data_IF_603549458641
#
_entry.id   IF_603549458641
#
_cell.length_a   1.000
_cell.length_b   1.000
_cell.length_c   1.000
_cell.angle_alpha   90.00
_cell.angle_beta   90.00
_cell.angle_gamma   90.00
#
_symmetry.space_group_name_H-M   'P 1'
#
loop_
_entity.id
_entity.type
_entity.pdbx_description
1 polymer ?
#
# COMPACT_ATOMS: atom_id res chain seq x y z
N UNK A 1 -4.09 -6.89 2.04
CA UNK A 1 -4.90 -6.13 1.59
C UNK A 1 -5.32 -6.18 0.43
N UNK A 2 -4.88 -6.09 -0.91
CA UNK A 2 -5.44 -5.88 -1.67
C UNK A 2 -6.21 -7.21 -2.64
N UNK A 3 -5.46 -8.38 -2.11
CA UNK A 3 -6.46 -9.50 -3.04
C UNK A 3 -7.27 -10.13 -2.07
N UNK A 4 -7.00 -9.59 -1.05
CA UNK A 4 -8.37 -10.11 -0.01
C UNK A 4 -9.75 -8.82 0.05
N UNK A 5 -9.68 -7.85 -0.50
CA UNK A 5 -10.18 -6.81 -0.92
C UNK A 5 -11.02 -6.86 -1.90
N UNK A 6 -10.17 -7.22 -2.85
CA UNK A 6 -10.74 -7.52 -4.52
C UNK A 6 -11.59 -9.17 -4.40
N UNK A 7 -11.14 -9.75 -3.01
CA UNK A 7 -11.89 -11.40 -3.09
C UNK A 7 -13.21 -10.65 -2.61
N UNK A 8 -13.37 -10.26 -1.35
CA UNK A 8 -14.84 -9.99 -0.78
C UNK A 8 -15.60 -9.06 -1.88
N UNK A 9 -15.25 -7.85 -2.49
CA UNK A 9 -15.79 -7.56 -3.75
C UNK A 9 -16.88 -8.82 -4.45
N UNK A 10 -15.53 -9.18 -5.15
CA UNK A 10 -16.01 -9.69 -6.64
C UNK A 10 -17.01 -10.76 -5.68
N UNK A 11 -16.70 -11.92 -4.45
CA UNK A 11 -18.00 -12.51 -3.52
C UNK A 11 -18.93 -11.81 -3.43
N UNK A 12 -19.20 -10.24 -3.27
CA UNK A 12 -20.30 -9.20 -3.06
C UNK A 12 -21.10 -9.48 -4.35
N UNK A 13 -20.53 -9.24 -5.33
CA UNK A 13 -21.15 -9.64 -6.94
C UNK A 13 -21.64 -10.97 -7.93
N UNK A 14 -21.07 -11.83 -6.30
CA UNK A 14 -21.97 -13.10 -6.90
C UNK A 14 -20.84 -14.22 -7.79
N UNK A 15 -19.57 -14.21 -7.80
CA UNK A 15 -18.31 -14.83 -8.19
C UNK A 15 -17.89 -15.55 -6.61
N UNK A 16 -17.46 -16.72 -7.45
CA UNK A 16 -16.55 -17.52 -6.65
C UNK A 16 -15.47 -17.24 -6.69
N UNK A 17 -14.30 -17.19 -5.49
CA UNK A 17 -13.15 -16.80 -5.50
C UNK A 17 -12.13 -17.66 -4.52
N UNK A 18 -11.59 -18.28 -5.53
CA UNK A 18 -10.57 -19.28 -4.46
C UNK A 18 -9.00 -18.28 -4.33
N UNK A 19 -8.29 -18.66 -3.26
CA UNK A 19 -7.03 -17.86 -3.18
C UNK A 19 -6.00 -19.39 -3.26
N UNK A 20 -5.31 -18.69 -4.01
CA UNK A 20 -4.04 -20.00 -3.33
C UNK A 20 -2.99 -18.84 -2.75
N UNK A 21 -1.92 -19.33 -2.05
CA UNK A 21 -0.99 -18.43 -1.11
C UNK A 21 -0.12 -19.34 -0.63
N UNK A 22 0.80 -18.37 -0.01
CA UNK A 22 2.11 -19.42 0.67
C UNK A 22 2.05 -19.55 2.04
N UNK A 23 1.98 -20.66 2.96
CA UNK A 23 1.77 -21.48 4.17
C UNK A 23 3.22 -20.41 5.02
N UNK A 24 2.50 -20.65 6.43
CA UNK A 24 4.01 -20.80 7.22
C UNK A 24 4.52 -22.06 7.43
N UNK A 25 4.32 -23.03 7.37
CA UNK A 25 4.54 -24.23 7.12
C UNK A 25 5.25 -24.60 5.59
N UNK A 26 6.43 -25.42 6.27
CA UNK A 26 7.79 -25.73 5.14
C UNK A 26 7.08 -26.80 4.55
N UNK A 27 6.51 -27.76 4.75
CA UNK A 27 5.75 -29.38 4.65
C UNK A 27 4.20 -29.14 4.37
N UNK A 28 3.34 -28.60 5.02
CA UNK A 28 1.97 -28.63 4.91
C UNK A 28 1.48 -27.44 4.04
N UNK A 29 0.57 -28.81 2.92
CA UNK A 29 -0.55 -28.06 2.14
C UNK A 29 -1.66 -28.06 3.39
N UNK A 30 -2.43 -26.53 2.88
CA UNK A 30 -3.54 -26.66 3.75
C UNK A 30 -4.64 -26.05 2.68
N UNK A 31 -5.71 -27.07 2.66
CA UNK A 31 -7.13 -26.09 2.18
C UNK A 31 -8.26 -26.28 3.14
N UNK A 32 -8.61 -24.60 3.19
CA UNK A 32 -9.83 -24.39 3.80
C UNK A 32 -11.05 -24.39 2.89
N UNK A 33 -11.71 -25.36 3.09
CA UNK A 33 -12.94 -25.45 2.21
C UNK A 33 -14.06 -24.66 1.99
N UNK A 34 -14.05 -23.78 3.36
CA UNK A 34 -15.29 -22.85 3.79
C UNK A 34 -14.64 -21.59 3.04
N UNK A 35 -13.45 -21.01 3.42
CA UNK A 35 -12.94 -19.98 2.84
C UNK A 35 -12.51 -19.95 1.66
N UNK A 36 -12.14 -20.99 1.13
CA UNK A 36 -11.20 -21.49 -0.44
C UNK A 36 -10.36 -20.97 -0.53
N UNK A 37 -9.35 -21.30 0.44
CA UNK A 37 -8.21 -20.97 0.30
C UNK A 37 -7.20 -21.83 0.49
N UNK A 38 -6.08 -22.16 -0.46
CA UNK A 38 -5.28 -23.26 -0.42
C UNK A 38 -3.63 -22.54 -0.48
N UNK A 39 -3.66 -22.54 0.87
CA UNK A 39 -2.13 -22.84 1.52
C UNK A 39 -1.16 -23.57 1.11
N UNK A 40 0.26 -23.59 0.73
CA UNK A 40 0.95 -24.46 -0.33
C UNK A 40 2.15 -23.74 -0.11
N UNK A 41 3.43 -25.13 0.86
CA UNK A 41 4.58 -24.95 1.95
C UNK A 41 5.28 -23.58 0.61
N UNK A 42 5.82 -23.02 2.12
CA UNK A 42 6.67 -21.80 1.87
C UNK A 42 8.17 -21.79 2.66
N UNK A 43 9.21 -21.34 2.07
CA UNK A 43 10.61 -21.36 3.06
C UNK A 43 10.90 -19.80 2.69
N UNK A 44 11.34 -19.33 4.46
CA UNK A 44 11.38 -18.20 4.07
C UNK A 44 12.69 -17.71 3.51
N UNK A 45 12.72 -16.98 3.38
CA UNK A 45 14.34 -16.50 2.57
C UNK A 45 15.13 -15.51 3.14
N UNK A 46 14.98 -15.20 4.30
CA UNK A 46 15.31 -14.27 4.81
C UNK A 46 15.76 -12.76 4.85
N UNK A 47 14.13 -12.45 3.69
CA UNK A 47 14.29 -11.10 3.46
C UNK A 47 12.84 -10.69 3.47
N UNK A 48 12.34 -10.24 5.06
CA UNK A 48 10.73 -9.60 5.98
C UNK A 48 10.61 -10.78 5.90
N UNK A 49 9.26 -11.11 6.11
CA UNK A 49 8.57 -12.44 5.74
C UNK A 49 8.01 -12.89 4.93
N UNK A 50 8.92 -12.54 3.46
CA UNK A 50 8.96 -13.08 2.15
C UNK A 50 9.20 -14.55 2.31
N UNK A 51 8.69 -15.48 2.04
CA UNK A 51 8.59 -17.07 1.46
C UNK A 51 8.70 -17.53 -0.07
N UNK A 52 9.48 -18.42 -0.14
CA UNK A 52 9.26 -18.39 -1.26
C UNK A 52 8.16 -20.46 -1.66
N UNK A 53 7.79 -20.22 -2.70
CA UNK A 53 6.58 -21.50 -2.80
C UNK A 53 7.39 -22.27 -3.57
N UNK A 54 6.95 -23.89 -3.51
CA UNK A 54 7.32 -24.99 -4.52
C UNK A 54 6.74 -24.02 -5.89
N UNK A 55 7.09 -23.99 -7.00
CA UNK A 55 6.63 -24.03 -8.64
C UNK A 55 5.78 -24.23 -8.91
N UNK A 56 5.83 -25.70 -8.81
CA UNK A 56 4.77 -26.34 -9.09
C UNK A 56 4.48 -27.69 -8.14
N UNK A 57 3.44 -27.79 -7.27
CA UNK A 57 3.09 -28.66 -6.28
C UNK A 57 1.86 -29.56 -6.29
N UNK A 58 2.55 -30.50 -7.35
CA UNK A 58 2.18 -31.47 -7.77
C UNK A 58 0.29 -31.78 -7.14
N UNK A 59 0.90 -32.01 -5.62
CA UNK A 59 -0.78 -32.65 -5.05
C UNK A 59 -1.79 -31.33 -5.14
N UNK A 60 -1.36 -30.56 -5.37
CA UNK A 60 -2.47 -29.24 -5.49
C UNK A 60 -3.36 -29.12 -7.08
N UNK A 61 -2.38 -29.60 -7.65
CA UNK A 61 -2.97 -29.39 -9.11
C UNK A 61 -4.10 -30.29 -9.19
N UNK A 62 -4.45 -31.29 -8.79
CA UNK A 62 -5.40 -32.04 -9.29
C UNK A 62 -7.06 -31.48 -8.18
N UNK A 63 -6.50 -30.55 -6.85
CA UNK A 63 -7.60 -29.95 -6.55
C UNK A 63 -8.41 -28.76 -7.08
N UNK A 64 -7.25 -27.93 -8.10
CA UNK A 64 -7.47 -26.46 -8.49
C UNK A 64 -7.92 -27.11 -9.62
N UNK A 65 -7.74 -28.32 -10.49
CA UNK A 65 -8.85 -28.42 -11.63
C UNK A 65 -9.96 -29.05 -12.03
N UNK A 66 -10.44 -29.30 -10.36
CA UNK A 66 -11.79 -29.53 -9.90
C UNK A 66 -12.48 -28.41 -10.19
N UNK A 67 -11.77 -26.90 -9.56
CA UNK A 67 -12.46 -25.91 -9.48
C UNK A 67 -13.35 -24.76 -10.72
N UNK A 68 -12.56 -25.56 -11.57
CA UNK A 68 -13.18 -25.02 -12.98
C UNK A 68 -13.05 -23.43 -13.16
N UNK A 69 -12.19 -23.19 -12.96
CA UNK A 69 -11.84 -21.69 -13.13
C UNK A 69 -12.06 -21.07 -14.34
N UNK A 70 -12.80 -20.23 -14.58
CA UNK A 70 -12.84 -19.25 -15.74
C UNK A 70 -11.73 -18.69 -16.15
N UNK A 71 -10.82 -17.76 -14.83
CA UNK A 71 -9.60 -17.26 -14.99
C UNK A 71 -8.57 -16.96 -14.25
N UNK A 72 -7.64 -17.24 -13.90
CA UNK A 72 -6.27 -17.03 -13.34
C UNK A 72 -6.08 -15.24 -12.94
N UNK A 73 -5.93 -15.04 -11.96
CA UNK A 73 -4.98 -13.86 -11.45
C UNK A 73 -4.32 -13.82 -10.43
N UNK A 74 -2.72 -13.53 -10.70
CA UNK A 74 -1.81 -13.61 -10.26
C UNK A 74 -1.50 -12.03 -9.58
N UNK A 75 -1.08 -12.12 -8.44
CA UNK A 75 -0.79 -10.91 -7.87
C UNK A 75 0.94 -10.87 -7.44
N UNK A 76 1.54 -11.47 -7.90
CA UNK A 76 2.75 -12.09 -7.66
C UNK A 76 3.68 -12.67 -8.76
N UNK A 77 4.91 -12.44 -9.12
CA UNK A 77 5.90 -12.71 -9.99
C UNK A 77 6.46 -14.23 -9.92
N UNK A 78 6.80 -14.32 -8.32
CA UNK A 78 7.61 -15.39 -7.75
C UNK A 78 6.54 -16.48 -7.42
N UNK A 79 7.58 -17.78 -6.93
CA UNK A 79 6.82 -18.77 -6.14
C UNK A 79 5.18 -19.07 -7.05
N UNK A 80 4.27 -18.67 -6.12
CA UNK A 80 2.87 -18.84 -6.62
C UNK A 80 2.73 -18.42 -8.05
N UNK A 81 2.98 -17.25 -8.60
CA UNK A 81 2.86 -16.38 -9.36
C UNK A 81 3.42 -17.49 -10.59
N UNK A 82 4.63 -17.94 -10.81
CA UNK A 82 4.98 -19.00 -11.46
C UNK A 82 4.14 -19.87 -11.59
N UNK A 83 3.60 -20.84 -10.42
CA UNK A 83 2.70 -21.72 -10.79
C UNK A 83 1.30 -21.45 -11.17
N UNK A 84 1.09 -20.32 -11.01
CA UNK A 84 -0.67 -19.65 -12.10
C UNK A 84 -0.19 -19.24 -13.28
N UNK A 85 0.98 -18.97 -13.63
CA UNK A 85 1.32 -19.34 -15.15
C UNK A 85 1.42 -20.70 -15.61
N UNK A 86 2.16 -21.53 -15.29
CA UNK A 86 2.03 -22.83 -15.83
C UNK A 86 0.88 -23.70 -15.05
N UNK A 87 -0.44 -23.45 -14.60
CA UNK A 87 -1.78 -24.03 -14.46
C UNK A 87 -2.46 -23.32 -15.30
N UNK A 88 -2.46 -21.64 -15.58
CA UNK A 88 -2.77 -20.96 -17.14
C UNK A 88 -2.71 -21.74 -17.98
N UNK A 89 -1.15 -22.03 -18.44
CA UNK A 89 -0.84 -22.35 -19.72
C UNK A 89 -1.23 -23.95 -19.93
N UNK A 90 -1.79 -25.10 -19.08
CA UNK A 90 -1.70 -26.72 -19.04
C UNK A 90 -3.33 -26.54 -18.71
N UNK A 91 -3.95 -25.57 -18.21
CA UNK A 91 -5.51 -25.57 -18.35
C UNK A 91 -6.09 -25.13 -19.36
N UNK A 92 -5.28 -24.37 -20.01
CA UNK A 92 -5.54 -23.12 -21.18
C UNK A 92 -7.11 -22.31 -20.62
N UNK A 93 -6.70 -21.33 -19.58
CA UNK A 93 -7.43 -20.46 -19.21
C UNK A 93 -6.46 -18.94 -19.15
N UNK A 94 -7.25 -18.34 -19.32
CA UNK A 94 -6.60 -16.97 -19.16
C UNK A 94 -5.99 -16.64 -18.02
N UNK A 95 -4.90 -16.26 -18.01
CA UNK A 95 -4.47 -15.27 -16.98
C UNK A 95 -3.81 -13.95 -17.32
N UNK A 96 -4.77 -13.06 -16.09
CA UNK A 96 -4.38 -11.41 -15.56
C UNK A 96 -3.34 -11.54 -14.69
N UNK A 97 -2.71 -10.53 -15.04
CA UNK A 97 -1.43 -10.02 -13.65
C UNK A 97 -1.67 -8.72 -13.34
N UNK A 98 -1.82 -8.69 -12.27
CA UNK A 98 -1.67 -7.25 -11.30
C UNK A 98 -0.28 -7.09 -10.80
N UNK A 99 0.33 -6.13 -11.27
CA UNK A 99 1.45 -5.57 -10.56
C UNK A 99 1.82 -4.57 -9.73
N UNK A 100 2.43 -5.04 -8.40
CA UNK A 100 1.69 -4.05 -6.67
C UNK A 100 3.17 -3.54 -6.78
N UNK A 101 4.43 -4.22 -6.86
CA UNK A 101 6.00 -4.08 -6.08
C UNK A 101 6.93 -3.45 -7.22
N UNK A 102 7.05 -2.11 -7.15
CA UNK A 102 8.19 -1.44 -7.89
C UNK A 102 9.64 -2.14 -7.50
N UNK A 103 9.63 -3.50 -8.01
CA UNK A 103 10.99 -4.39 -7.89
C UNK A 103 12.74 -3.57 -8.29
N UNK A 104 12.72 -2.30 -9.08
CA UNK A 104 13.88 -1.90 -9.26
C UNK A 104 13.86 -1.02 -8.04
N UNK A 105 13.43 -0.63 -7.22
CA UNK A 105 13.71 0.18 -5.92
C UNK A 105 13.93 -0.56 -4.40
N UNK A 106 13.49 -1.71 -5.35
CA UNK A 106 13.54 -2.62 -3.60
C UNK A 106 15.49 -4.23 -4.14
N UNK A 107 16.12 -3.42 -5.27
CA UNK A 107 17.06 -4.31 -5.85
C UNK A 107 18.24 -3.99 -4.81
N UNK A 108 18.11 -2.77 -4.16
CA UNK A 108 19.62 -2.47 -3.09
C UNK A 108 19.54 -3.40 -1.98
N UNK A 109 18.16 -4.12 -1.74
CA UNK A 109 18.61 -4.71 -0.11
C UNK A 109 18.54 -6.25 -1.03
N UNK A 110 18.78 -6.84 -2.02
CA UNK A 110 19.09 -8.00 -2.33
C UNK A 110 20.56 -7.94 -2.85
N UNK A 111 21.02 -6.70 -3.20
CA UNK A 111 23.23 -6.77 -3.73
C UNK A 111 23.56 -5.65 -3.20
N UNK A 112 22.67 -5.23 -1.95
CA UNK A 112 23.81 -4.58 -1.12
C UNK A 112 24.49 -3.67 -2.18
N UNK A 113 24.00 -2.88 -3.02
CA UNK A 113 23.98 -1.85 -4.23
C UNK A 113 25.52 -2.29 -4.81
N UNK A 114 25.99 -4.14 -4.83
CA UNK A 114 26.49 -4.43 -5.71
C UNK A 114 25.51 -5.11 -6.92
N UNK A 115 26.14 -4.45 -8.12
CA UNK A 115 25.50 -5.03 -9.35
C UNK A 115 24.36 -4.39 -9.50
N UNK A 116 24.16 -3.20 -9.56
CA UNK A 116 22.59 -2.42 -9.50
C UNK A 116 22.30 -2.36 -10.84
N UNK A 117 23.19 -2.35 -11.84
CA UNK A 117 22.75 -1.80 -13.33
C UNK A 117 22.21 -3.81 -13.72
N UNK A 118 22.93 -4.45 -13.42
CA UNK A 118 22.42 -5.80 -13.31
C UNK A 118 20.84 -6.72 -12.90
N UNK A 119 21.58 -6.10 -11.63
CA UNK A 119 19.20 -6.79 -11.13
C UNK A 119 18.80 -6.00 -11.83
N UNK A 120 18.73 -4.40 -12.22
CA UNK A 120 18.05 -3.97 -12.75
C UNK A 120 17.32 -4.16 -13.97
N UNK A 121 18.09 -4.67 -14.77
CA UNK A 121 18.03 -5.49 -15.91
C UNK A 121 17.24 -6.55 -16.13
N UNK A 122 17.64 -7.54 -15.23
CA UNK A 122 16.77 -9.03 -14.13
C UNK A 122 15.75 -8.33 -14.58
N UNK A 123 15.52 -7.74 -13.33
CA UNK A 123 13.86 -7.49 -12.59
C UNK A 123 13.59 -6.99 -14.39
N UNK A 124 13.92 -5.76 -15.40
CA UNK A 124 13.01 -5.63 -16.31
C UNK A 124 12.86 -6.25 -17.27
N UNK A 125 13.62 -7.52 -17.54
CA UNK A 125 13.83 -8.35 -18.64
C UNK A 125 12.56 -9.98 -17.94
N UNK A 126 12.49 -9.92 -16.28
CA UNK A 126 11.55 -11.22 -15.80
C UNK A 126 10.13 -10.15 -16.14
N UNK A 127 9.97 -8.84 -15.77
CA UNK A 127 8.60 -8.05 -15.98
C UNK A 127 8.04 -8.25 -16.96
N UNK A 128 8.90 -8.02 -18.04
CA UNK A 128 8.78 -8.37 -19.35
C UNK A 128 7.78 -9.94 -19.70
N UNK A 129 8.29 -10.65 -19.25
CA UNK A 129 8.41 -12.07 -19.41
C UNK A 129 6.76 -12.37 -18.81
N UNK A 130 6.65 -11.80 -17.64
CA UNK A 130 5.19 -12.15 -16.49
C UNK A 130 4.54 -11.23 -16.83
N UNK A 131 4.42 -9.74 -17.46
CA UNK A 131 3.41 -9.16 -17.96
C UNK A 131 2.87 -9.00 -19.51
N UNK A 132 3.89 -9.71 -20.48
CA UNK A 132 3.52 -9.60 -21.41
C UNK A 132 3.63 -11.24 -22.56
N UNK A 133 4.39 -11.78 -21.86
CA UNK A 133 4.51 -13.00 -22.53
C UNK A 133 3.38 -14.43 -22.29
N UNK A 134 3.17 -13.92 -20.74
CA UNK A 134 2.36 -14.48 -20.00
C UNK A 134 0.98 -14.70 -19.55
N UNK A 135 0.45 -13.33 -18.94
CA UNK A 135 -0.07 -12.68 -19.51
C UNK A 135 -1.31 -12.04 -20.19
N UNK A 136 -2.85 -12.36 -20.53
CA UNK A 136 -3.56 -11.97 -21.48
C UNK A 136 -3.85 -10.43 -20.96
N UNK A 137 -3.31 -10.01 -19.92
CA UNK A 137 -3.55 -8.40 -19.56
C UNK A 137 -2.95 -8.65 -18.23
N UNK A 138 -2.42 -7.26 -17.80
CA UNK A 138 -1.56 -6.89 -16.75
C UNK A 138 -2.36 -5.61 -16.10
N UNK A 139 -2.65 -5.24 -15.30
CA UNK A 139 -3.09 -4.53 -14.66
C UNK A 139 -1.82 -3.88 -13.67
N UNK A 140 -1.91 -2.16 -13.83
CA UNK A 140 -0.93 -1.43 -13.28
C UNK A 140 -1.93 -0.52 -12.73
N UNK A 141 -1.22 -0.61 -10.84
CA UNK A 141 -2.21 0.73 -10.35
C UNK A 141 -2.39 2.23 -10.48
N UNK A 142 -1.29 2.17 -11.16
CA UNK A 142 -1.18 4.52 -11.65
C UNK A 142 -0.97 4.12 -12.76
N UNK A 143 -0.62 5.43 -13.54
CA UNK A 143 -0.25 6.31 -14.55
C UNK A 143 1.26 6.13 -14.64
N UNK A 144 1.99 6.59 -13.44
CA UNK A 144 3.42 6.77 -12.78
C UNK A 144 3.57 5.18 -13.38
N UNK A 145 3.38 3.75 -13.12
CA UNK A 145 3.76 2.72 -13.22
C UNK A 145 3.52 2.00 -14.97
N UNK A 146 2.33 2.91 -15.69
CA UNK A 146 1.74 2.47 -16.81
C UNK A 146 3.06 3.19 -17.64
N UNK A 147 3.28 4.58 -17.15
CA UNK A 147 4.57 5.11 -17.93
C UNK A 147 5.72 4.28 -17.76
N UNK A 148 6.09 3.96 -16.78
CA UNK A 148 7.57 3.08 -16.10
C UNK A 148 7.61 1.97 -17.54
N UNK A 149 6.19 1.41 -17.70
CA UNK A 149 6.06 0.17 -18.21
C UNK A 149 6.19 0.55 -19.68
N UNK A 150 5.80 1.28 -20.12
CA UNK A 150 5.96 2.13 -21.74
C UNK A 150 7.13 2.41 -22.50
N UNK A 151 7.57 3.69 -21.53
CA UNK A 151 9.41 4.04 -21.57
C UNK A 151 10.28 3.56 -21.56
N UNK A 152 10.16 2.34 -20.14
CA UNK A 152 11.49 2.21 -19.80
C UNK A 152 11.25 0.48 -19.91
N UNK A 153 10.47 0.01 -19.77
CA UNK A 153 10.54 -1.72 -20.02
C UNK A 153 10.09 -2.07 -21.49
N UNK A 154 9.55 -0.72 -22.12
CA UNK A 154 8.92 -0.99 -23.94
C UNK A 154 7.86 -2.02 -23.78
N UNK A 155 7.13 -1.86 -22.74
CA UNK A 155 5.87 -2.98 -22.67
C UNK A 155 4.74 -2.10 -22.99
N UNK A 156 4.16 -2.13 -24.47
CA UNK A 156 2.83 -0.98 -24.84
C UNK A 156 1.21 -1.46 -25.18
N UNK A 157 1.70 -2.78 -24.87
CA UNK A 157 0.26 -3.82 -25.19
C UNK A 157 -0.30 -4.41 -23.54
N UNK A 158 -1.94 -4.44 -23.76
CA UNK A 158 -1.95 -5.50 -23.06
C UNK A 158 -2.38 -4.95 -21.13
N UNK A 159 -2.37 -3.48 -21.58
CA UNK A 159 -1.68 -2.96 -20.14
C UNK A 159 -2.86 -1.83 -19.29
N UNK A 160 -3.61 -2.27 -18.65
CA UNK A 160 -5.08 -1.50 -17.82
C UNK A 160 -4.12 -1.10 -16.93
N UNK A 161 -4.74 0.64 -16.69
CA UNK A 161 -4.61 1.21 -15.55
C UNK A 161 -5.45 1.53 -14.93
N UNK A 162 -5.53 0.37 -13.61
CA UNK A 162 -7.14 0.14 -12.38
C UNK A 162 -6.25 0.24 -10.70
N UNK A 163 -6.66 1.22 -10.13
CA UNK A 163 -6.07 1.30 -9.27
C UNK A 163 -6.67 0.11 -8.21
N UNK A 164 -5.90 0.17 -7.45
CA UNK A 164 -6.25 -0.86 -6.35
C UNK A 164 -7.10 -0.51 -5.71
N UNK A 165 -8.36 -1.35 -5.20
CA UNK A 165 -9.49 -0.59 -3.86
C UNK A 165 -9.34 -1.00 -2.76
N UNK A 166 -9.78 -0.59 -2.07
CA UNK A 166 -9.66 -0.74 -0.53
C UNK A 166 -11.66 -1.10 0.22
N UNK A 167 -11.42 -1.25 1.37
CA UNK A 167 -12.50 -1.29 1.90
C UNK A 167 -12.70 0.13 2.85
N UNK A 168 -13.32 1.14 1.76
CA UNK A 168 -13.21 2.73 2.46
C UNK A 168 -14.43 3.15 3.51
N UNK A 169 -15.44 2.06 3.96
CA UNK A 169 -16.50 2.21 4.69
C UNK A 169 -16.21 2.00 5.95
N UNK A 170 -15.14 1.42 6.43
CA UNK A 170 -14.75 0.84 8.05
C UNK A 170 -13.53 2.33 8.41
N UNK A 171 -13.03 3.10 7.02
CA UNK A 171 -12.23 4.21 7.48
C UNK A 171 -13.52 5.22 8.09
N UNK A 172 -14.69 5.47 7.30
CA UNK A 172 -15.85 6.71 7.69
C UNK A 172 -15.84 6.76 9.54
N UNK A 173 -16.09 8.41 9.48
CA UNK A 173 -15.57 8.55 10.79
C UNK A 173 -17.07 7.83 11.74
N UNK A 174 -18.34 7.94 10.95
CA UNK A 174 -20.11 7.48 11.62
C UNK A 174 -19.73 5.61 11.95
N UNK A 175 -18.85 4.99 11.04
CA UNK A 175 -18.86 4.05 11.31
C UNK A 175 -17.27 3.78 12.42
N UNK A 176 -16.28 4.08 13.10
CA UNK A 176 -15.33 4.50 13.80
C UNK A 176 -15.82 4.41 15.54
N UNK A 177 -15.68 3.43 15.96
CA UNK A 177 -16.09 3.61 17.64
C UNK A 177 -15.42 4.48 18.72
N UNK A 178 -15.74 6.00 18.98
CA UNK A 178 -15.46 7.04 18.95
C UNK A 178 -14.35 6.54 20.56
N UNK A 179 -14.95 5.76 21.43
CA UNK A 179 -14.39 5.21 22.90
C UNK A 179 -12.73 4.81 22.50
N UNK A 180 -12.45 3.90 21.47
CA UNK A 180 -11.58 3.26 21.37
C UNK A 180 -10.31 4.74 20.27
N UNK A 181 -10.94 5.61 19.58
CA UNK A 181 -10.14 6.73 19.48
C UNK A 181 -9.26 7.88 20.53
N UNK A 182 -10.78 8.20 21.62
CA UNK A 182 -10.19 8.72 22.94
C UNK A 182 -9.17 8.29 23.68
N UNK A 183 -9.59 6.47 23.52
CA UNK A 183 -8.47 5.85 24.52
C UNK A 183 -6.80 6.05 24.04
N UNK A 184 -7.04 5.71 22.39
CA UNK A 184 -5.70 6.49 21.85
C UNK A 184 -5.17 7.59 21.85
N UNK A 185 -6.29 8.31 22.09
CA UNK A 185 -5.49 10.34 22.35
C UNK A 185 -5.06 10.27 23.32
N UNK A 186 -5.56 10.00 24.48
CA UNK A 186 -5.44 9.67 26.22
C UNK A 186 -4.28 8.95 26.34
N UNK A 187 -3.89 7.85 25.70
CA UNK A 187 -2.72 6.66 25.85
C UNK A 187 -1.49 7.54 25.01
N UNK A 188 -1.25 8.35 24.16
CA UNK A 188 -0.43 8.72 23.65
C UNK A 188 -0.31 10.68 23.92
N UNK A 189 -1.05 11.25 24.71
CA UNK A 189 -1.32 12.47 25.39
C UNK A 189 -1.68 13.34 24.01
N UNK A 190 -2.61 12.65 23.36
CA UNK A 190 -2.93 14.18 22.00
C UNK A 190 -4.35 14.65 22.47
N UNK A 191 -3.79 15.93 22.71
CA UNK A 191 -5.29 16.75 23.05
C UNK A 191 -6.19 17.48 22.23
N UNK A 192 -6.76 18.18 22.63
CA UNK A 192 -7.92 18.83 21.92
C UNK A 192 -6.67 20.17 21.05
N UNK A 193 -6.11 20.65 21.64
CA UNK A 193 -4.90 21.74 21.72
C UNK A 193 -4.31 21.16 20.35
N UNK A 194 -4.16 20.43 20.26
CA UNK A 194 -2.68 19.62 19.44
C UNK A 194 -3.05 19.53 17.78
N UNK A 195 -2.95 20.10 16.99
CA UNK A 195 -3.21 19.64 15.57
C UNK A 195 -2.24 18.42 15.36
N UNK A 196 -2.72 17.22 14.66
CA UNK A 196 -2.21 15.85 14.96
C UNK A 196 -1.85 15.22 13.52
N UNK A 197 -0.77 15.51 13.04
CA UNK A 197 -0.12 14.94 11.85
C UNK A 197 -0.23 13.22 12.14
N UNK A 198 -0.76 12.24 10.58
CA UNK A 198 -0.11 11.22 11.05
C UNK A 198 0.45 10.24 9.37
N UNK A 199 1.77 9.59 9.99
CA UNK A 199 2.24 8.58 8.96
C UNK A 199 1.77 7.25 9.41
N UNK A 200 1.84 6.62 8.52
CA UNK A 200 1.22 5.37 8.41
C UNK A 200 2.36 4.59 7.15
N UNK A 201 2.39 3.22 7.80
CA UNK A 201 3.69 2.98 6.77
C UNK A 201 4.67 2.04 7.64
N UNK A 202 5.84 1.23 6.65
CA UNK A 202 6.80 0.45 7.17
C UNK A 202 7.60 1.41 7.21
N UNK A 203 8.39 1.70 8.44
CA UNK A 203 9.94 2.63 8.97
C UNK A 203 10.99 1.88 8.23
N UNK A 204 11.12 2.49 6.91
CA UNK A 204 12.15 2.00 5.71
C UNK A 204 12.55 3.24 4.96
N UNK A 205 14.01 3.44 4.66
CA UNK A 205 14.53 4.64 4.26
C UNK A 205 13.90 5.13 2.73
N UNK A 206 13.08 4.24 2.05
CA UNK A 206 12.71 4.79 1.08
C UNK A 206 11.44 5.43 1.35
N UNK A 207 10.78 5.27 3.03
CA UNK A 207 9.68 5.99 3.38
C UNK A 207 10.06 7.75 3.78
N UNK A 208 11.08 7.90 3.62
CA UNK A 208 11.94 9.11 3.59
C UNK A 208 11.03 10.07 5.08
N UNK A 209 11.43 9.30 6.60
CA UNK A 209 10.47 9.75 7.69
C UNK A 209 11.37 10.73 7.93
N UNK A 210 12.55 11.00 7.83
CA UNK A 210 13.98 12.11 8.66
C UNK A 210 13.54 13.32 7.85
N UNK A 211 12.90 13.32 6.49
CA UNK A 211 12.26 14.54 6.30
C UNK A 211 11.16 15.10 7.05
N UNK A 212 10.26 14.16 7.40
CA UNK A 212 9.48 14.67 8.41
C UNK A 212 9.65 15.08 9.47
N UNK A 213 10.72 14.53 10.22
CA UNK A 213 11.52 14.59 11.22
C UNK A 213 12.13 16.32 11.13
N UNK A 214 12.98 16.65 10.64
CA UNK A 214 13.32 17.83 10.37
C UNK A 214 12.46 18.68 9.72
N UNK A 215 11.58 18.41 9.44
CA UNK A 215 10.38 19.23 9.32
C UNK A 215 9.88 20.08 10.72
N UNK A 216 9.79 18.52 11.77
CA UNK A 216 9.33 18.92 12.61
C UNK A 216 9.66 19.86 13.56
N UNK A 217 11.91 19.51 13.57
CA UNK A 217 12.21 20.14 14.21
C UNK A 217 12.16 21.83 13.82
N UNK A 218 11.95 22.06 12.76
CA UNK A 218 12.10 23.44 12.13
C UNK A 218 10.18 24.33 12.68
N UNK A 219 9.24 23.84 12.75
CA UNK A 219 7.78 23.94 13.61
C UNK A 219 8.64 24.35 14.75
N UNK A 220 9.44 23.36 15.58
CA UNK A 220 9.54 23.94 17.00
C UNK A 220 10.29 25.51 16.73
N UNK A 221 11.66 24.92 16.02
CA UNK A 221 12.30 26.61 15.91
C UNK A 221 11.24 27.76 15.93
N UNK A 222 10.62 27.48 15.05
CA UNK A 222 9.71 28.80 14.98
C UNK A 222 8.26 28.89 15.98
N UNK A 223 8.48 27.90 16.88
CA UNK A 223 7.62 28.28 18.08
C UNK A 223 5.97 27.97 17.93
N UNK A 224 6.45 26.91 16.64
CA UNK A 224 4.85 26.11 16.44
C UNK A 224 4.80 24.72 17.06
N UNK A 225 4.27 25.16 18.34
CA UNK A 225 4.40 23.61 19.18
C UNK A 225 3.49 22.59 19.27
N UNK A 226 2.11 23.46 19.05
CA UNK A 226 0.79 22.59 18.72
C UNK A 226 1.00 21.10 17.73
N UNK A 227 1.67 21.09 16.88
CA UNK A 227 1.90 20.11 15.99
C UNK A 227 2.57 18.95 16.63
N UNK A 228 1.85 17.50 16.13
CA UNK A 228 2.27 16.02 17.01
C UNK A 228 2.45 15.37 15.79
N UNK A 229 3.49 14.71 15.61
CA UNK A 229 3.72 13.59 14.56
C UNK A 229 3.78 12.52 14.88
N UNK A 230 2.07 11.40 14.71
CA UNK A 230 1.95 10.37 14.68
C UNK A 230 2.40 9.22 13.77
N UNK A 231 3.35 8.64 14.06
CA UNK A 231 3.98 7.32 13.20
C UNK A 231 3.59 6.25 14.03
N UNK A 232 2.70 5.53 12.74
CA UNK A 232 2.10 4.42 13.05
C UNK A 232 2.82 3.37 12.09
N UNK A 233 3.51 2.60 12.84
CA UNK A 233 4.34 1.37 12.13
C UNK A 233 5.28 1.18 12.20
N UNK A 234 6.10 -0.17 11.77
CA UNK A 234 7.10 -0.34 12.87
C UNK A 234 8.10 -0.98 11.28
N UNK A 235 9.43 -1.18 11.63
CA UNK A 235 10.66 -1.24 10.17
C UNK A 235 12.32 -1.58 11.07
N UNK A 236 13.04 -1.74 9.79
CA UNK A 236 14.52 -1.74 10.44
C UNK A 236 14.95 -0.15 10.35
N UNK A 237 14.49 0.60 10.18
CA UNK A 237 14.61 1.95 10.39
C UNK A 237 13.96 2.76 11.77
N UNK A 238 13.24 1.74 12.55
CA UNK A 238 12.60 2.59 13.77
C UNK A 238 13.31 3.00 14.88
N UNK A 239 14.59 2.30 15.33
CA UNK A 239 15.40 2.94 16.44
C UNK A 239 16.20 3.93 16.07
N UNK A 240 16.76 3.95 14.23
CA UNK A 240 17.02 5.22 13.64
C UNK A 240 16.45 6.31 13.94
N UNK A 241 15.39 6.56 13.65
CA UNK A 241 14.33 7.47 13.40
C UNK A 241 14.01 8.14 15.10
N UNK A 242 14.02 7.03 16.07
CA UNK A 242 13.63 7.58 17.57
C UNK A 242 14.97 8.31 18.31
N UNK A 243 16.27 7.80 17.48
CA UNK A 243 17.07 8.86 17.86
C UNK A 243 17.78 9.63 17.09
N UNK A 244 17.16 10.21 15.94
CA UNK A 244 17.54 11.20 15.48
C UNK A 244 16.33 12.13 16.08
N UNK A 245 15.32 11.50 16.40
CA UNK A 245 14.05 12.79 16.87
C UNK A 245 14.79 13.18 18.76
N UNK A 246 15.60 12.13 19.57
CA UNK A 246 15.98 12.99 20.66
C UNK A 246 17.49 13.84 20.11
N UNK A 247 18.26 13.75 18.81
CA UNK A 247 19.15 14.38 18.58
C UNK A 247 18.67 15.68 18.17
N UNK A 248 17.33 15.47 17.35
CA UNK A 248 16.74 17.19 17.22
C UNK A 248 15.83 17.85 18.05
N UNK A 249 15.95 17.50 19.46
CA UNK A 249 14.92 17.32 20.41
C UNK A 249 13.77 17.75 20.48
N UNK A 250 13.00 16.80 19.64
CA UNK A 250 11.94 16.83 19.53
C UNK A 250 10.93 15.61 19.68
N UNK A 251 11.47 14.86 20.80
CA UNK A 251 11.16 13.23 21.02
C UNK A 251 9.73 13.62 21.47
N UNK A 252 9.23 14.59 22.23
CA UNK A 252 8.10 14.81 23.41
C UNK A 252 6.60 15.32 22.05
N UNK A 253 7.12 15.78 20.49
CA UNK A 253 6.39 16.13 19.95
C UNK A 253 6.23 14.57 18.78
N UNK A 254 7.56 13.90 18.79
CA UNK A 254 7.29 13.12 17.91
C UNK A 254 6.77 11.43 18.85
N UNK A 255 5.62 11.13 18.05
CA UNK A 255 5.03 9.58 18.80
C UNK A 255 5.38 8.67 17.92
N UNK A 256 6.06 7.07 18.43
CA UNK A 256 5.94 5.85 17.87
C UNK A 256 5.33 5.39 18.68
N UNK A 257 3.85 4.42 17.16
CA UNK A 257 3.82 4.01 18.09
C UNK A 257 3.87 2.33 17.95
N UNK A 258 4.28 2.25 16.86
CA UNK A 258 5.08 0.64 16.78
C UNK A 258 4.31 0.03 15.49
N UNK A 259 4.06 -1.42 15.02
CA UNK A 259 3.04 -2.02 14.35
C UNK A 259 1.44 -2.29 14.92
N UNK A 260 0.62 -2.05 13.96
CA UNK A 260 -0.69 -1.86 14.53
C UNK A 260 -1.72 -2.60 13.51
N UNK A 261 -2.38 -3.55 14.43
CA UNK A 261 -2.94 -4.72 13.47
C UNK A 261 -4.18 -3.98 12.88
N UNK A 262 -3.66 -4.41 11.41
CA UNK A 262 -4.80 -3.92 10.45
C UNK A 262 -6.24 -3.81 10.36
N UNK A 263 -6.99 -4.11 11.42
CA UNK A 263 -8.68 -4.09 12.01
C UNK A 263 -8.54 -2.51 12.78
N UNK A 264 -7.22 -2.47 13.30
CA UNK A 264 -7.49 -0.86 14.37
C UNK A 264 -6.85 0.22 13.91
N UNK A 265 -6.36 -0.12 12.74
CA UNK A 265 -5.72 0.80 11.94
C UNK A 265 -6.61 2.02 11.84
N UNK A 266 -8.00 2.25 11.60
CA UNK A 266 -8.63 3.30 11.30
C UNK A 266 -8.74 4.55 12.46
N UNK A 267 -8.69 3.51 13.37
CA UNK A 267 -8.63 4.15 14.94
C UNK A 267 -7.88 5.32 15.12
N UNK A 268 -6.47 4.74 14.61
CA UNK A 268 -5.03 6.06 14.66
C UNK A 268 -5.62 6.41 13.73
N UNK A 269 -6.02 7.04 11.81
CA UNK A 269 -6.63 7.39 11.58
C UNK A 269 -8.09 8.78 12.26
N UNK A 270 -8.22 8.79 12.49
CA UNK A 270 -9.48 9.19 13.30
C UNK A 270 -8.48 9.97 14.37
N UNK A 271 -7.44 9.65 15.21
CA UNK A 271 -6.93 10.20 16.12
C UNK A 271 -5.72 11.84 15.00
N UNK A 272 -6.24 11.85 13.88
CA UNK A 272 -4.84 12.90 13.20
C UNK A 272 -6.17 13.91 12.40
N UNK A 273 -5.82 14.97 12.14
CA UNK A 273 -6.21 16.04 11.41
C UNK A 273 -5.34 16.12 10.17
N UNK A 274 -4.16 15.78 9.96
CA UNK A 274 -3.79 15.82 8.67
C UNK A 274 -3.17 14.12 8.57
N UNK A 275 -2.69 13.65 7.18
CA UNK A 275 -2.11 12.75 6.54
C UNK A 275 -0.59 12.92 6.18
N UNK A 276 0.54 12.51 6.71
CA UNK A 276 1.80 13.06 5.70
C UNK A 276 2.48 11.81 5.09
N UNK A 277 3.04 11.84 4.02
CA UNK A 277 4.11 11.16 3.49
C UNK A 277 5.15 11.73 2.22
N UNK A 278 6.23 11.69 2.37
CA UNK A 278 7.58 11.98 1.73
C UNK A 278 8.09 10.93 0.70
N UNK A 279 7.49 9.98 0.65
CA UNK A 279 7.49 8.63 -0.10
C UNK A 279 7.87 9.06 -1.11
N UNK A 280 9.00 8.11 -2.14
CA UNK A 280 8.68 8.62 -3.53
C UNK A 280 8.86 7.34 -4.03
N UNK A 281 8.77 6.39 -3.29
CA UNK A 281 8.57 4.72 -3.81
C UNK A 281 7.46 4.49 -4.26
N UNK A 282 6.06 5.32 -3.71
CA UNK A 282 5.06 4.66 -3.90
C UNK A 282 5.16 4.31 -5.46
N UNK A 283 4.43 3.12 -5.29
CA UNK A 283 3.14 2.78 -6.12
C UNK A 283 1.83 3.01 -6.80
N UNK A 284 0.89 3.35 -6.03
CA UNK A 284 -0.21 3.95 -5.58
C UNK A 284 -0.60 4.53 -4.26
N UNK A 285 -0.15 4.32 -3.11
CA UNK A 285 -0.08 5.24 -1.83
C UNK A 285 -1.76 4.83 -1.01
N UNK A 286 -1.94 3.72 -0.67
CA UNK A 286 -3.40 3.03 -0.36
C UNK A 286 -3.37 3.52 0.76
N UNK A 287 -2.21 4.11 2.17
CA UNK A 287 -2.40 4.88 3.19
C UNK A 287 -3.19 6.09 3.21
N UNK A 288 -2.73 6.89 1.51
CA UNK A 288 -3.19 8.15 0.61
C UNK A 288 -4.71 7.93 1.07
N UNK A 289 -5.30 6.46 0.49
CA UNK A 289 -6.38 6.43 -0.16
C UNK A 289 -7.76 6.55 1.76
N UNK A 290 -6.71 5.28 2.24
CA UNK A 290 -7.01 5.14 3.80
C UNK A 290 -7.56 6.51 4.64
N UNK A 291 -6.59 7.70 4.54
CA UNK A 291 -6.59 8.93 5.20
C UNK A 291 -7.52 9.58 4.43
N UNK A 292 -7.90 9.62 2.68
CA UNK A 292 -9.13 10.01 2.31
C UNK A 292 -10.34 9.59 2.75
N UNK A 293 -10.00 8.54 3.23
CA UNK A 293 -11.74 7.87 3.50
C UNK A 293 -11.92 8.45 4.70
N UNK A 294 -10.93 8.27 5.58
CA UNK A 294 -11.02 8.46 7.01
C UNK A 294 -11.26 10.33 7.29
N UNK A 295 -11.06 10.94 6.43
CA UNK A 295 -11.97 12.40 6.19
C UNK A 295 -10.01 13.17 6.56
N UNK A 296 -8.95 13.07 7.02
CA UNK A 296 -8.17 13.13 7.34
C UNK A 296 -6.89 14.01 6.12
N UNK A 297 -6.97 15.20 6.12
CA UNK A 297 -6.25 15.72 5.01
C UNK A 297 -4.46 15.49 4.68
N UNK A 298 -4.79 14.70 3.17
CA UNK A 298 -3.17 14.41 2.84
C UNK A 298 -2.27 15.39 2.71
N UNK A 299 -1.19 15.29 2.94
CA UNK A 299 -0.08 16.43 2.34
C UNK A 299 0.77 15.18 2.26
N UNK A 300 0.96 15.47 0.92
CA UNK A 300 1.77 14.48 0.32
C UNK A 300 2.97 15.03 -0.77
N UNK A 301 4.18 14.09 -0.57
CA UNK A 301 5.38 14.93 -1.47
C UNK A 301 4.67 15.11 -3.40
N UNK A 302 4.87 15.38 -4.16
CA UNK A 302 4.63 15.69 -5.59
C UNK A 302 5.08 14.52 -5.97
N UNK A 303 4.62 13.53 -5.97
CA UNK A 303 5.12 12.44 -6.83
C UNK A 303 3.85 11.75 -7.95
N UNK A 304 4.31 11.20 -9.00
CA UNK A 304 3.21 10.67 -9.93
C UNK A 304 2.47 9.76 -9.25
N UNK A 305 2.56 9.01 -8.26
CA UNK A 305 1.61 8.24 -7.58
C UNK A 305 0.50 9.06 -7.53
N UNK A 306 0.49 10.33 -6.83
CA UNK A 306 -0.22 10.93 -5.99
C UNK A 306 -1.21 12.08 -7.22
N UNK A 307 -0.33 12.46 -8.12
CA UNK A 307 -1.18 13.91 -9.15
C UNK A 307 -2.31 13.57 -9.61
N UNK A 308 -2.76 12.59 -10.14
CA UNK A 308 -4.20 12.01 -10.12
C UNK A 308 -5.17 12.10 -8.96
N UNK A 309 -4.90 11.90 -8.34
CA UNK A 309 -5.54 10.83 -6.70
C UNK A 309 -6.12 12.69 -5.84
N UNK A 310 -4.99 13.51 -6.25
CA UNK A 310 -4.70 14.41 -5.04
C UNK A 310 -4.89 15.99 -5.40
N UNK A 311 -5.69 16.84 -5.35
CA UNK A 311 -5.18 18.74 -5.79
C UNK A 311 -3.86 19.02 -5.11
N UNK A 312 -3.25 20.01 -6.06
CA UNK A 312 -2.35 20.73 -6.01
C UNK A 312 -1.85 21.29 -4.75
N UNK A 313 -3.06 21.72 -3.61
CA UNK A 313 -3.31 22.04 -2.37
C UNK A 313 -2.74 21.14 -1.56
N UNK A 314 -2.61 19.45 -1.85
CA UNK A 314 -1.78 18.76 -1.03
C UNK A 314 -0.82 18.15 -1.39
N UNK A 315 -0.07 18.76 -2.22
CA UNK A 315 1.29 18.25 -2.87
C UNK A 315 2.36 19.39 -2.33
N UNK A 316 3.10 18.68 -1.90
CA UNK A 316 4.63 19.67 -1.64
C UNK A 316 5.79 19.66 -2.65
N UNK A 317 6.57 19.91 -3.26
CA UNK A 317 7.93 19.81 -3.70
C UNK A 317 9.15 19.59 -2.47
N UNK A 318 9.30 20.55 -1.76
CA UNK A 318 10.31 21.30 -0.54
C UNK A 318 9.59 21.47 0.98
N UNK A 319 10.64 21.06 1.62
CA UNK A 319 9.92 21.44 3.16
C UNK A 319 9.79 22.40 3.26
N UNK A 320 9.78 23.82 2.30
CA UNK A 320 8.94 25.08 3.00
C UNK A 320 7.98 24.81 2.46
N UNK A 321 7.38 24.47 1.57
CA UNK A 321 6.06 24.49 0.82
C UNK A 321 5.41 23.05 1.62
N UNK A 322 5.87 22.06 2.13
CA UNK A 322 5.39 21.33 3.61
C UNK A 322 4.69 21.74 4.64
N UNK A 323 5.74 22.57 5.11
CA UNK A 323 5.72 23.54 6.36
C UNK A 323 4.71 24.41 6.04
N UNK A 324 4.65 25.24 5.24
CA UNK A 324 3.47 26.51 4.71
C UNK A 324 2.08 25.32 4.77
N UNK A 325 2.00 24.40 3.99
CA UNK A 325 0.52 23.39 4.03
C UNK A 325 0.49 23.21 5.45
N UNK A 326 1.09 22.51 6.16
CA UNK A 326 0.63 22.02 7.71
C UNK A 326 0.08 23.30 8.59
N UNK A 327 0.94 24.57 8.35
CA UNK A 327 0.39 25.77 9.21
C UNK A 327 -1.06 26.10 8.33
N UNK A 328 -0.84 25.99 7.47
CA UNK A 328 -2.43 26.54 6.50
C UNK A 328 -3.22 25.76 7.16
N UNK A 329 -3.41 24.70 6.87
CA UNK A 329 -4.49 23.67 7.41
C UNK A 329 -4.18 23.68 8.91
N UNK A 330 -3.60 23.81 9.90
CA UNK A 330 -3.74 23.88 11.42
C UNK A 330 -4.41 24.91 11.96
N UNK A 331 -4.46 26.37 10.84
CA UNK A 331 -4.93 27.66 11.54
C UNK A 331 -6.44 28.14 10.52
N UNK A 332 -6.63 27.36 9.48
CA UNK A 332 -8.02 27.30 8.81
C UNK A 332 -8.62 25.70 9.49
N UNK A 333 -9.55 25.98 9.90
CA UNK A 333 -10.80 24.53 9.87
C UNK A 333 -11.37 24.51 9.37
N UNK A 334 -12.10 26.18 8.13
CA UNK A 334 -13.43 25.77 7.26
C UNK A 334 -12.14 24.94 5.84
N UNK A 335 -11.79 25.96 5.49
CA UNK A 335 -10.76 24.95 4.87
C UNK A 335 -10.53 23.61 4.87
N UNK A 336 -10.43 22.85 6.04
CA UNK A 336 -10.00 22.00 6.21
C UNK A 336 -11.69 21.09 6.26
N UNK A 337 -12.81 21.27 6.62
CA UNK A 337 -13.66 20.75 6.63
C UNK A 337 -14.56 21.12 5.41
N UNK A 338 -14.54 21.94 4.41
CA UNK A 338 -14.40 22.18 2.63
C UNK A 338 -13.72 20.81 1.93
N UNK A 339 -12.17 20.85 2.79
CA UNK A 339 -11.35 19.79 2.30
C UNK A 339 -11.90 18.61 2.41
N UNK A 340 -12.03 17.88 3.26
CA UNK A 340 -12.29 16.92 3.84
C UNK A 340 -13.75 16.60 3.15
N UNK A 341 -14.67 16.69 2.56
CA UNK A 341 -16.01 16.51 1.91
C UNK A 341 -15.43 16.13 0.36
N UNK A 342 -14.55 17.09 0.14
CA UNK A 342 -13.42 16.96 -1.69
C UNK A 342 -13.38 15.55 -1.64
N UNK A 343 -12.03 15.19 -0.92
CA UNK A 343 -11.24 14.16 -0.54
C UNK A 343 -11.98 12.80 -0.27
N UNK A 344 -13.09 12.80 0.47
CA UNK A 344 -13.68 11.81 1.07
C UNK A 344 -14.83 11.18 -0.49
N UNK A 345 -14.91 12.01 -1.30
CA UNK A 345 -15.59 11.79 -2.39
C UNK A 345 -14.89 11.12 -3.33
N UNK A 346 -13.95 11.80 -3.47
CA UNK A 346 -12.91 11.18 -4.18
C UNK A 346 -12.37 9.49 -3.70
N UNK A 347 -12.10 9.91 -2.30
CA UNK A 347 -11.94 7.90 -2.31
C UNK A 347 -12.65 7.17 -2.60
N UNK A 348 -13.92 7.43 -2.47
CA UNK A 348 -15.11 6.63 -3.67
C UNK A 348 -14.43 5.94 -4.89
N UNK A 349 -13.87 6.66 -5.93
CA UNK A 349 -13.23 6.12 -7.17
C UNK A 349 -12.46 4.80 -6.68
N UNK A 350 -11.49 4.88 -5.46
CA UNK A 350 -10.73 3.33 -4.99
C UNK A 350 -11.38 2.68 -3.83
N UNK A 351 -13.07 2.50 -4.13
CA UNK A 351 -13.96 1.81 -3.19
C UNK A 351 -13.17 0.29 -3.58
N UNK A 352 -13.27 -0.99 -3.22
CA UNK A 352 -13.33 -2.52 -3.34
C UNK A 352 -14.04 -2.83 -4.48
N UNK A 353 -15.18 -2.36 -4.03
CA UNK A 353 -16.39 -2.40 -5.10
C UNK A 353 -15.95 -2.01 -6.48
N UNK A 354 -15.89 -0.38 -6.62
CA UNK A 354 -15.22 -0.06 -8.03
C UNK A 354 -14.00 -0.71 -8.48
N UNK A 355 -12.95 -1.06 -7.66
CA UNK A 355 -11.98 -1.66 -8.41
C UNK A 355 -12.12 -3.10 -9.00
N UNK A 356 -13.67 -3.92 -7.74
CA UNK A 356 -13.82 -5.42 -8.79
C UNK A 356 -14.29 -5.10 -10.34
N UNK A 357 -15.40 -3.85 -9.96
CA UNK A 357 -16.17 -4.21 -11.01
C UNK A 357 -14.84 -3.45 -12.32
N UNK A 358 -14.13 -2.66 -12.60
CA UNK A 358 -12.70 -2.59 -13.42
C UNK A 358 -12.39 -3.70 -13.55
N UNK A 359 -11.67 -4.64 -12.88
CA UNK A 359 -11.02 -5.81 -12.61
C UNK A 359 -12.00 -6.83 -13.93
N UNK A 360 -13.41 -7.25 -13.38
CA UNK A 360 -14.41 -8.20 -14.28
C UNK A 360 -14.16 -7.44 -15.62
N UNK A 361 -14.28 -6.32 -16.00
CA UNK A 361 -14.11 -5.72 -17.11
C UNK A 361 -12.62 -6.62 -18.28
N UNK A 362 -11.81 -6.38 -17.59
CA UNK A 362 -10.48 -7.40 -17.76
C UNK A 362 -10.58 -8.44 -17.88
N UNK A 363 -11.52 -9.64 -17.37
CA UNK A 363 -11.60 -11.18 -17.44
C UNK A 363 -12.48 -11.43 -18.41
N UNK A 364 -13.43 -10.54 -18.62
CA UNK A 364 -14.16 -10.48 -20.14
C UNK A 364 -13.37 -10.43 -21.59
#
# INVERSE_FOLDING_TARGET
>A
TSVYNLREALKKLGHTVYIVTVNDSIIKHEYDEKEKILRIPGIPIGIYDYRLSEIYPISTVKTIKKWKLDVIHSHTEFGVGIFARILAKKFKIPLVHTYHTLYEDYTHYITHNHFDKLSKKIVKDLTKVYCVKTAKETIVPTDKIYKLFKEKYMITKNISVIPSGIDIERFFEENVEKDKVDKIKKKYGITKEDFTIIFVGRLAPEKNIEFLLKAQQKLVEEKINNIKLLIVGDGPEKENYINISRKLNIFDKVIFTGKIEQEEIQYYYQCADAFVTASNSETQGLTVIEAMAAGVVPICINDMAFIDMLPKKSLFNNQKEYINRLITFSTDEELRKEYKAEIRKKAEEYSSNTYAQRVLNVYS
#
